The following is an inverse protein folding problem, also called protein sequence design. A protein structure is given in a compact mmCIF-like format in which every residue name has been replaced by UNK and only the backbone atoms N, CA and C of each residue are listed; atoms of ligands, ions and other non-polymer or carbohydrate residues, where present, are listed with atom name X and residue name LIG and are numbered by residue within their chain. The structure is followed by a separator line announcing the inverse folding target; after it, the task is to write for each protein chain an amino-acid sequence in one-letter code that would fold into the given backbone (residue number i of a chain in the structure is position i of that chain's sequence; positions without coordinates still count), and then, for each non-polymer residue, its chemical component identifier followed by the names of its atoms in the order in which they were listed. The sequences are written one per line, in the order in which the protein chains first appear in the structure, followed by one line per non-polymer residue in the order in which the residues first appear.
data_IF_790851712284
#
_entry.id   IF_790851712284
#
_cell.length_a   1.000
_cell.length_b   1.000
_cell.length_c   1.000
_cell.angle_alpha   90.00
_cell.angle_beta   90.00
_cell.angle_gamma   90.00
#
_symmetry.space_group_name_H-M   'P 1'
#
loop_
_entity.id
_entity.type
_entity.pdbx_description
1 polymer ?
#
# COMPACT_ATOMS: atom_id res chain seq x y z
N UNK A 1 -17.42 -26.34 -5.72
CA UNK A 1 -16.28 -26.02 -5.08
C UNK A 1 -16.46 -25.71 -3.55
N UNK A 2 -15.67 -26.06 -2.49
CA UNK A 2 -15.68 -26.58 -1.18
C UNK A 2 -15.33 -24.73 -0.42
N UNK A 3 -16.41 -24.60 0.26
CA UNK A 3 -16.55 -23.18 1.19
C UNK A 3 -16.00 -22.93 2.22
N UNK A 4 -15.08 -23.87 2.65
CA UNK A 4 -14.73 -23.80 4.13
C UNK A 4 -13.67 -22.77 3.72
N UNK A 5 -12.34 -22.57 3.01
CA UNK A 5 -11.79 -21.58 3.02
C UNK A 5 -12.69 -20.09 3.07
N UNK A 6 -13.80 -19.77 2.81
CA UNK A 6 -14.54 -18.48 2.73
C UNK A 6 -14.67 -18.53 4.15
N UNK A 7 -16.04 -19.82 4.55
CA UNK A 7 -17.02 -19.84 5.51
C UNK A 7 -15.39 -19.55 6.71
N UNK A 8 -14.09 -19.84 6.83
CA UNK A 8 -13.40 -19.69 7.78
C UNK A 8 -12.88 -18.40 7.46
N UNK A 9 -12.75 -17.79 6.38
CA UNK A 9 -12.62 -16.23 6.64
C UNK A 9 -13.59 -15.34 6.89
N UNK A 10 -14.70 -15.60 6.87
CA UNK A 10 -15.59 -14.80 7.17
C UNK A 10 -15.95 -14.91 8.54
N UNK A 11 -15.81 -16.07 9.28
CA UNK A 11 -15.48 -16.65 10.61
C UNK A 11 -14.57 -16.45 11.43
N UNK A 12 -13.48 -15.69 10.82
CA UNK A 12 -11.87 -15.55 11.06
C UNK A 12 -12.29 -14.33 12.19
N UNK A 13 -11.70 -14.47 13.29
CA UNK A 13 -11.62 -13.41 14.63
C UNK A 13 -11.03 -12.89 14.37
N UNK A 14 -10.20 -11.41 14.64
CA UNK A 14 -9.29 -10.51 14.73
C UNK A 14 -8.49 -10.32 13.38
N UNK A 15 -9.20 -10.22 12.34
CA UNK A 15 -8.82 -10.62 10.96
C UNK A 15 -7.55 -9.13 10.73
N UNK A 16 -6.21 -9.70 10.36
CA UNK A 16 -5.17 -8.70 9.98
C UNK A 16 -4.55 -8.83 8.58
N UNK A 17 -3.84 -7.81 8.57
CA UNK A 17 -3.51 -7.67 7.06
C UNK A 17 -3.91 -8.06 5.87
N UNK A 18 -3.32 -9.11 5.02
CA UNK A 18 -3.66 -9.64 4.19
C UNK A 18 -5.48 -10.34 4.67
N UNK A 19 -5.88 -10.86 5.25
CA UNK A 19 -7.12 -11.61 5.82
C UNK A 19 -7.83 -10.42 6.16
N UNK A 20 -7.62 -9.45 6.58
CA UNK A 20 -8.46 -8.22 6.86
C UNK A 20 -9.24 -7.46 5.45
N UNK A 21 -8.14 -7.03 4.49
CA UNK A 21 -7.90 -7.00 2.72
C UNK A 21 -9.12 -7.38 2.38
N UNK A 22 -8.93 -8.92 2.38
CA UNK A 22 -9.70 -9.54 1.25
C UNK A 22 -11.33 -9.91 1.94
N UNK A 23 -11.56 -10.07 3.38
CA UNK A 23 -12.61 -9.79 3.75
C UNK A 23 -13.12 -8.84 3.33
N UNK A 24 -12.56 -7.16 3.83
CA UNK A 24 -13.12 -6.32 2.87
C UNK A 24 -13.78 -6.05 1.31
N UNK A 25 -12.76 -6.63 0.27
CA UNK A 25 -13.26 -6.60 -0.85
C UNK A 25 -13.80 -7.46 -0.90
N UNK A 26 -14.38 -8.61 -0.53
CA UNK A 26 -15.30 -9.37 -0.36
C UNK A 26 -16.80 -9.66 -0.14
N UNK A 27 -16.52 -8.19 0.77
CA UNK A 27 -17.98 -7.67 1.37
C UNK A 27 -18.47 -7.43 0.07
N UNK A 28 -17.78 -6.58 -0.69
CA UNK A 28 -18.49 -6.08 -1.95
C UNK A 28 -19.46 -7.14 -2.94
N UNK A 29 -19.27 -8.28 -2.56
CA UNK A 29 -19.78 -9.37 -3.26
C UNK A 29 -21.32 -10.58 -2.47
N UNK A 30 -22.19 -10.62 -2.94
CA UNK A 30 -22.90 -11.44 -2.69
C UNK A 30 -22.70 -12.78 -3.00
N UNK A 31 -21.80 -13.58 -2.31
CA UNK A 31 -21.14 -14.95 -2.69
C UNK A 31 -22.79 -15.85 -2.65
N UNK A 32 -22.65 -16.51 -3.50
CA UNK A 32 -23.96 -17.86 -3.58
C UNK A 32 -23.39 -18.76 -4.29
N UNK A 33 -23.73 -20.11 -4.36
CA UNK A 33 -23.06 -20.91 -4.43
C UNK A 33 -23.70 -21.87 -6.15
N UNK A 34 -24.62 -20.81 -7.02
CA UNK A 34 -24.94 -21.07 -8.09
C UNK A 34 -25.39 -19.92 -8.89
N UNK A 35 -25.15 -19.70 -10.67
CA UNK A 35 -26.33 -18.88 -11.22
C UNK A 35 -27.70 -18.85 -10.59
N UNK A 36 -27.85 -18.26 -9.96
CA UNK A 36 -29.43 -18.17 -9.30
C UNK A 36 -29.97 -16.90 -9.92
N UNK A 37 -31.06 -17.33 -10.86
CA UNK A 37 -32.21 -16.29 -11.02
C UNK A 37 -32.55 -15.61 -10.19
N UNK A 38 -33.17 -13.75 -10.22
CA UNK A 38 -33.58 -13.41 -9.51
C UNK A 38 -34.85 -14.31 -8.46
N UNK A 39 -35.08 -14.54 -7.24
CA UNK A 39 -36.13 -14.48 -6.09
C UNK A 39 -35.49 -16.37 -6.09
N UNK A 40 -34.70 -16.79 -6.06
CA UNK A 40 -34.62 -18.24 -5.24
C UNK A 40 -34.70 -18.70 -4.05
N UNK A 41 -35.81 -19.30 -3.86
CA UNK A 41 -36.51 -19.83 -2.71
C UNK A 41 -35.80 -20.75 -1.77
N UNK A 42 -34.73 -21.05 -2.43
CA UNK A 42 -33.35 -21.92 -1.34
C UNK A 42 -32.47 -21.27 -0.90
N UNK A 43 -32.05 -19.92 -1.22
CA UNK A 43 -31.19 -18.79 -0.99
C UNK A 43 -31.69 -18.07 -0.17
N UNK A 44 -33.18 -17.75 0.01
CA UNK A 44 -33.88 -16.91 0.97
C UNK A 44 -34.27 -17.85 2.37
N UNK A 45 -34.58 -18.92 2.33
CA UNK A 45 -34.29 -20.12 3.59
C UNK A 45 -33.23 -20.29 4.07
N UNK A 46 -32.31 -20.40 3.32
CA UNK A 46 -30.62 -20.35 3.91
C UNK A 46 -30.23 -18.81 4.83
N UNK A 47 -30.64 -17.84 4.07
CA UNK A 47 -30.90 -16.71 4.83
C UNK A 47 -31.63 -16.61 6.30
N UNK A 48 -32.74 -17.60 6.24
CA UNK A 48 -33.28 -17.65 7.60
C UNK A 48 -33.04 -18.45 8.29
N UNK A 49 -32.64 -19.65 8.22
CA UNK A 49 -32.07 -20.95 8.39
C UNK A 49 -30.97 -20.56 9.35
N UNK A 50 -29.92 -19.67 8.65
CA UNK A 50 -28.83 -19.31 8.89
C UNK A 50 -28.53 -18.41 10.03
N UNK A 51 -29.54 -17.15 10.47
CA UNK A 51 -29.66 -16.40 11.58
C UNK A 51 -28.59 -15.90 11.35
N UNK A 52 -28.72 -14.53 10.64
CA UNK A 52 -27.40 -13.65 10.47
C UNK A 52 -27.74 -13.41 11.80
N UNK A 53 -27.65 -13.38 13.20
CA UNK A 53 -27.90 -13.09 13.99
C UNK A 53 -26.68 -11.77 13.71
N UNK A 54 -27.10 -10.45 13.49
CA UNK A 54 -26.28 -9.18 13.46
C UNK A 54 -25.28 -9.19 14.91
N UNK A 55 -24.86 -10.06 15.27
CA UNK A 55 -24.61 -9.84 16.85
C UNK A 55 -23.14 -10.36 16.82
N UNK A 56 -22.37 -10.62 16.04
CA UNK A 56 -20.99 -10.72 16.03
C UNK A 56 -20.66 -9.06 15.52
N UNK A 57 -20.60 -8.30 17.36
CA UNK A 57 -19.81 -7.09 17.31
C UNK A 57 -18.51 -7.22 17.25
N UNK A 58 -17.74 -8.11 15.81
CA UNK A 58 -17.05 -7.40 15.59
C UNK A 58 -16.59 -6.03 15.01
N UNK A 59 -16.41 -4.94 16.11
CA UNK A 59 -15.94 -3.33 15.92
C UNK A 59 -15.35 -2.97 14.82
N UNK A 60 -15.33 -4.25 13.90
CA UNK A 60 -14.53 -3.69 12.25
C UNK A 60 -15.72 -2.56 12.26
N UNK A 61 -15.32 -1.11 11.90
CA UNK A 61 -15.70 -0.10 11.61
C UNK A 61 -15.31 0.06 9.97
N UNK A 62 -17.13 -0.92 9.61
CA UNK A 62 -17.65 -0.40 8.08
C UNK A 62 -16.91 0.45 8.08
N UNK A 63 -16.41 0.52 6.57
CA UNK A 63 -16.39 2.38 5.93
C UNK A 63 -17.67 2.04 5.30
N UNK A 64 -18.95 2.13 6.12
CA UNK A 64 -19.86 3.13 5.68
C UNK A 64 -19.59 4.29 4.26
N UNK A 65 -20.52 4.42 3.21
CA UNK A 65 -20.15 5.18 2.11
C UNK A 65 -20.92 6.67 3.02
N UNK A 66 -20.21 6.59 4.22
CA UNK A 66 -20.61 7.95 5.32
C UNK A 66 -19.43 8.38 6.15
N UNK A 67 -19.21 9.64 5.73
CA UNK A 67 -17.98 10.02 5.97
C UNK A 67 -17.70 10.16 8.24
N UNK A 68 -16.52 9.69 8.65
CA UNK A 68 -17.46 9.65 10.15
C UNK A 68 -18.08 10.25 11.23
N UNK A 69 -18.17 11.68 10.46
CA UNK A 69 -18.76 12.88 10.96
C UNK A 69 -19.87 13.21 10.11
N UNK A 70 -21.03 13.73 10.66
CA UNK A 70 -22.24 14.52 10.36
C UNK A 70 -21.60 15.90 9.81
N UNK A 71 -22.75 15.84 8.55
CA UNK A 71 -22.65 17.32 7.63
C UNK A 71 -22.34 18.85 9.04
N UNK A 72 -22.91 18.36 9.62
CA UNK A 72 -23.59 19.59 10.52
C UNK A 72 -21.63 19.62 11.37
N UNK A 73 -21.06 18.92 11.76
CA UNK A 73 -19.79 18.51 12.54
C UNK A 73 -18.33 19.04 11.53
N UNK A 74 -18.88 18.63 10.26
CA UNK A 74 -17.87 19.28 9.31
C UNK A 74 -17.72 20.67 8.80
N UNK A 75 -19.19 20.78 8.33
CA UNK A 75 -19.71 22.41 7.90
C UNK A 75 -18.78 23.12 9.60
N UNK A 76 -19.16 22.86 10.55
CA UNK A 76 -18.60 23.92 11.73
C UNK A 76 -16.74 23.68 12.01
N UNK A 77 -16.38 22.47 11.48
CA UNK A 77 -14.91 22.28 11.87
C UNK A 77 -14.47 23.58 10.46
N UNK A 78 -15.27 23.43 9.01
CA UNK A 78 -14.54 23.87 8.14
C UNK A 78 -14.97 25.80 8.08
N UNK A 79 -15.82 25.73 9.07
CA UNK A 79 -16.02 27.23 9.40
C UNK A 79 -14.99 27.73 10.29
N UNK A 80 -14.08 26.90 11.28
CA UNK A 80 -13.54 27.09 12.00
C UNK A 80 -11.83 27.28 11.22
N UNK A 81 -11.97 26.68 10.34
CA UNK A 81 -10.68 26.63 9.80
C UNK A 81 -9.97 27.83 8.95
N UNK A 82 -9.44 29.06 9.10
CA UNK A 82 -9.31 30.36 8.37
C UNK A 82 -9.79 30.24 6.84
N UNK A 83 -8.55 29.48 6.43
CA UNK A 83 -8.58 29.26 4.95
C UNK A 83 -9.30 28.48 4.26
N UNK A 84 -10.30 27.56 4.77
CA UNK A 84 -11.43 26.99 4.17
C UNK A 84 -12.43 27.68 4.24
N UNK A 85 -13.14 28.60 5.51
CA UNK A 85 -13.64 29.56 5.63
C UNK A 85 -14.29 30.81 4.93
N UNK A 86 -12.85 31.03 4.49
CA UNK A 86 -12.97 32.36 3.35
C UNK A 86 -13.28 31.91 1.82
N UNK A 87 -13.22 30.71 1.64
CA UNK A 87 -13.60 29.84 0.20
C UNK A 87 -15.02 29.36 -0.02
N UNK A 88 -15.33 28.77 1.70
CA UNK A 88 -16.82 28.17 1.89
C UNK A 88 -17.70 29.59 1.94
N UNK A 89 -17.24 30.61 2.62
CA UNK A 89 -18.51 31.81 2.76
C UNK A 89 -18.50 32.64 1.30
N UNK A 90 -17.13 32.42 0.76
CA UNK A 90 -17.48 33.31 -0.73
C UNK A 90 -18.32 31.86 -1.77
N UNK A 91 -18.28 31.31 -1.19
CA UNK A 91 -18.95 30.41 -2.48
C UNK A 91 -20.72 29.97 -2.21
N UNK A 92 -21.05 30.34 -0.59
CA UNK A 92 -22.33 30.35 -0.33
C UNK A 92 -22.73 31.81 -0.61
N UNK A 93 -22.12 32.80 -0.85
CA UNK A 93 -22.79 33.78 -1.35
C UNK A 93 -22.79 33.96 -2.59
N UNK A 94 -22.02 33.75 -3.72
CA UNK A 94 -21.95 33.84 -5.11
C UNK A 94 -21.32 32.32 -5.79
N UNK A 95 -22.35 32.53 -7.02
CA UNK A 95 -21.42 31.08 -7.74
C UNK A 95 -20.40 31.22 -8.60
N UNK A 96 -19.78 32.68 -8.47
CA UNK A 96 -19.09 33.20 -9.64
C UNK A 96 -17.76 33.38 -9.15
N UNK A 97 -16.17 33.11 -9.53
CA UNK A 97 -15.12 32.69 -9.27
C UNK A 97 -14.74 34.21 -8.43
N UNK A 98 -13.95 34.28 -6.97
CA UNK A 98 -13.78 36.06 -6.72
C UNK A 98 -12.56 36.08 -7.28
N UNK A 99 -12.59 37.26 -7.61
CA UNK A 99 -11.60 37.93 -8.51
C UNK A 99 -10.33 38.20 -7.62
N UNK A 100 -8.97 38.37 -8.29
CA UNK A 100 -7.57 37.90 -7.37
C UNK A 100 -7.36 38.92 -6.78
N UNK A 101 -8.20 40.09 -7.04
CA UNK A 101 -7.84 41.63 -6.02
C UNK A 101 -8.52 40.75 -4.49
N UNK A 102 -9.68 40.33 -4.58
CA UNK A 102 -10.51 39.59 -3.44
C UNK A 102 -9.48 38.66 -2.37
N UNK A 103 -8.49 37.84 -3.77
CA UNK A 103 -7.56 36.74 -3.12
C UNK A 103 -6.47 36.95 -2.69
N UNK A 104 -6.20 37.98 -2.93
CA UNK A 104 -4.60 38.47 -3.13
C UNK A 104 -4.11 38.48 -1.60
N UNK A 105 -4.67 39.01 -0.24
CA UNK A 105 -4.40 39.40 0.85
C UNK A 105 -4.21 37.89 1.45
N UNK A 106 -5.26 36.83 0.98
CA UNK A 106 -5.61 35.75 1.08
C UNK A 106 -4.41 34.79 1.82
N UNK A 107 -4.21 34.03 2.76
CA UNK A 107 -3.06 32.78 3.14
C UNK A 107 -2.74 31.71 1.71
N UNK A 108 -1.61 31.60 1.39
CA UNK A 108 -1.38 30.97 0.76
C UNK A 108 -2.31 29.04 0.42
N UNK A 109 -3.14 29.10 1.52
CA UNK A 109 -4.15 27.95 1.71
C UNK A 109 -5.24 28.40 1.32
N UNK A 110 -5.46 29.25 1.37
CA UNK A 110 -6.88 30.16 0.32
C UNK A 110 -6.43 29.94 -0.99
N UNK A 111 -5.51 30.84 -1.21
CA UNK A 111 -5.40 30.36 -2.94
C UNK A 111 -4.96 29.25 -3.47
N UNK A 112 -4.54 28.40 -2.76
CA UNK A 112 -4.98 27.02 -3.59
C UNK A 112 -6.26 26.43 -3.74
N UNK A 113 -7.05 26.78 -2.71
CA UNK A 113 -8.74 26.20 -2.86
C UNK A 113 -8.96 27.06 -3.89
N UNK A 114 -8.57 28.64 -3.62
CA UNK A 114 -9.40 29.58 -4.70
C UNK A 114 -8.97 29.31 -6.08
N UNK A 115 -7.93 28.51 -6.58
CA UNK A 115 -7.13 27.68 -7.75
C UNK A 115 -7.85 26.83 -7.89
N UNK A 116 -8.30 26.25 -7.39
CA UNK A 116 -9.22 24.79 -7.34
C UNK A 116 -11.02 25.03 -7.45
N UNK A 117 -11.18 26.32 -7.73
CA UNK A 117 -12.71 26.73 -7.37
C UNK A 117 -13.64 26.47 -8.13
N UNK A 118 -13.53 25.94 -10.07
CA UNK A 118 -14.25 25.67 -10.65
C UNK A 118 -14.71 23.84 -10.73
N UNK A 119 -13.64 23.04 -9.68
CA UNK A 119 -13.80 22.13 -9.11
C UNK A 119 -14.76 22.09 -7.11
N UNK A 120 -14.62 22.72 -7.19
CA UNK A 120 -15.40 23.03 -5.56
C UNK A 120 -16.52 23.08 -5.60
N UNK A 121 -17.60 22.39 -4.97
CA UNK A 121 -18.80 23.18 -4.81
C UNK A 121 -19.42 22.22 -3.24
N UNK A 122 -20.60 22.81 -3.06
CA UNK A 122 -21.33 22.83 -1.72
C UNK A 122 -22.14 21.52 -1.90
N UNK A 123 -22.58 20.94 -0.82
CA UNK A 123 -23.32 19.44 -0.45
C UNK A 123 -23.50 19.33 0.75
N UNK A 124 -24.69 20.11 1.31
CA UNK A 124 -25.81 20.11 2.85
C UNK A 124 -24.79 21.22 3.32
N UNK A 125 -24.13 22.29 2.82
CA UNK A 125 -23.14 23.42 3.65
C UNK A 125 -21.70 22.77 3.13
N UNK A 126 -21.21 21.71 3.24
CA UNK A 126 -20.01 21.21 3.37
C UNK A 126 -19.32 21.59 1.89
N UNK A 127 -18.40 21.99 1.82
CA UNK A 127 -17.66 22.47 0.88
C UNK A 127 -16.25 20.79 0.52
N UNK A 128 -16.59 20.40 -0.56
CA UNK A 128 -16.08 19.11 -1.58
C UNK A 128 -15.21 19.95 -2.77
N UNK A 129 -14.85 18.74 -3.14
CA UNK A 129 -14.09 18.71 -4.58
C UNK A 129 -14.75 17.83 -5.39
N UNK A 130 -14.87 18.15 -6.48
CA UNK A 130 -15.32 17.25 -7.62
C UNK A 130 -13.78 16.82 -8.54
N UNK A 131 -13.40 15.70 -8.41
CA UNK A 131 -12.54 15.31 -9.41
C UNK A 131 -12.41 14.31 -10.45
N UNK A 132 -12.19 14.46 -11.60
CA UNK A 132 -12.55 13.53 -12.41
C UNK A 132 -11.05 13.48 -13.45
N UNK A 133 -11.25 11.92 -13.31
CA UNK A 133 -10.16 10.62 -14.33
C UNK A 133 -9.53 12.04 -15.66
N UNK A 134 -8.90 11.69 -16.26
CA UNK A 134 -8.63 12.38 -17.65
C UNK A 134 -9.18 12.09 -18.12
N UNK A 135 -9.48 10.84 -18.60
CA UNK A 135 -10.62 9.97 -19.27
C UNK A 135 -11.89 10.13 -18.85
N UNK A 136 -12.59 11.55 -18.53
CA UNK A 136 -13.71 11.12 -17.75
C UNK A 136 -14.63 9.88 -17.08
N UNK A 137 -14.06 8.81 -16.99
CA UNK A 137 -14.58 7.66 -17.00
C UNK A 137 -15.16 7.35 -15.08
N UNK A 138 -13.89 8.17 -14.31
CA UNK A 138 -14.23 8.05 -12.59
C UNK A 138 -14.68 9.68 -12.28
N UNK A 139 -15.07 10.26 -11.26
CA UNK A 139 -15.86 10.97 -10.83
C UNK A 139 -15.82 10.76 -9.33
N UNK A 140 -15.34 11.61 -8.63
CA UNK A 140 -14.96 11.35 -7.25
C UNK A 140 -15.67 12.64 -6.27
N UNK A 141 -16.16 12.28 -5.56
CA UNK A 141 -16.25 13.17 -4.51
C UNK A 141 -15.38 13.20 -2.99
N UNK A 142 -14.35 14.68 -3.47
CA UNK A 142 -12.95 14.36 -2.03
C UNK A 142 -13.85 15.91 -1.13
N UNK A 143 -13.90 15.05 0.27
CA UNK A 143 -14.07 16.30 1.74
C UNK A 143 -13.17 17.23 1.32
N UNK A 144 -13.47 18.79 1.21
CA UNK A 144 -11.93 19.54 2.04
C UNK A 144 -12.30 19.39 3.66
N UNK A 145 -11.10 18.79 3.52
CA UNK A 145 -10.76 18.45 4.99
C UNK A 145 -10.03 19.46 5.75
N UNK A 146 -10.97 20.03 7.00
CA UNK A 146 -10.19 20.55 8.04
C UNK A 146 -8.96 20.40 8.83
N UNK A 147 -8.05 21.22 8.73
CA UNK A 147 -6.25 21.05 9.39
C UNK A 147 -6.80 20.33 10.39
N UNK A 148 -8.08 20.55 11.58
CA UNK A 148 -7.91 19.91 13.07
C UNK A 148 -8.55 18.48 12.45
N UNK A 149 -8.69 18.22 11.72
CA UNK A 149 -9.26 16.70 11.45
C UNK A 149 -8.10 15.76 10.71
N UNK A 150 -7.03 16.37 10.62
CA UNK A 150 -6.57 15.69 9.27
C UNK A 150 -5.45 14.72 10.46
N UNK A 151 -5.45 14.28 11.66
CA UNK A 151 -4.41 13.40 11.88
C UNK A 151 -5.57 12.28 12.28
N UNK A 152 -6.98 12.36 12.43
CA UNK A 152 -7.71 11.69 12.48
C UNK A 152 -7.91 10.83 11.24
N UNK A 153 -8.13 11.58 10.35
CA UNK A 153 -7.89 10.29 8.71
C UNK A 153 -6.86 9.92 8.49
N UNK A 154 -5.38 10.45 9.11
CA UNK A 154 -4.48 9.71 8.86
C UNK A 154 -3.84 8.36 9.79
N UNK A 155 -4.63 8.31 11.21
CA UNK A 155 -4.63 7.53 11.92
C UNK A 155 -5.54 5.85 11.57
N UNK A 156 -6.52 6.35 10.47
CA UNK A 156 -7.43 5.53 10.37
C UNK A 156 -7.15 4.92 8.89
N UNK A 157 -6.33 6.22 8.01
CA UNK A 157 -6.09 5.64 6.48
C UNK A 157 -4.42 4.86 6.51
N UNK A 158 -3.81 5.08 7.92
CA UNK A 158 -2.29 4.31 8.39
C UNK A 158 -2.70 3.58 9.33
N UNK A 159 -2.77 3.63 10.39
CA UNK A 159 -2.49 3.25 11.74
C UNK A 159 -3.51 2.19 12.26
N UNK A 160 -4.88 2.14 11.58
CA UNK A 160 -5.94 1.32 11.59
C UNK A 160 -5.61 -0.46 10.89
N UNK A 161 -6.15 -1.32 11.33
CA UNK A 161 -6.19 -2.16 10.48
C UNK A 161 -6.78 -2.01 9.60
N UNK A 162 -7.37 -1.92 8.73
CA UNK A 162 -8.29 -0.97 7.15
C UNK A 162 -6.70 0.02 6.67
N UNK A 163 -5.91 0.16 7.35
CA UNK A 163 -4.68 0.94 6.95
C UNK A 163 -3.42 0.49 7.01
N UNK A 164 -3.36 -0.85 7.30
CA UNK A 164 -2.26 -2.06 7.33
C UNK A 164 -0.70 -1.14 7.20
N UNK A 165 -0.10 -0.29 8.17
CA UNK A 165 0.96 0.57 7.77
C UNK A 165 1.08 0.57 6.64
N UNK A 166 0.15 1.05 5.61
CA UNK A 166 0.39 0.67 3.91
C UNK A 166 2.01 2.35 4.19
N UNK A 167 2.95 1.89 2.72
CA UNK A 167 3.67 2.59 2.30
C UNK A 167 2.78 3.99 1.91
N UNK A 168 3.67 5.09 1.84
CA UNK A 168 3.36 6.39 1.32
C UNK A 168 2.03 6.23 -0.12
N UNK A 169 2.62 5.71 -0.61
CA UNK A 169 2.07 5.45 -2.10
C UNK A 169 0.63 5.05 -1.98
N UNK A 170 0.33 3.75 -1.03
CA UNK A 170 -1.17 3.23 -1.18
C UNK A 170 -1.74 4.35 -0.13
N UNK A 171 -0.96 4.74 0.98
CA UNK A 171 -1.75 5.67 1.93
C UNK A 171 -2.36 7.18 1.32
N UNK A 172 -1.43 7.47 0.31
CA UNK A 172 -1.64 8.69 -0.47
C UNK A 172 -2.78 8.15 -1.11
N UNK A 173 -2.77 7.09 -1.80
CA UNK A 173 -4.11 6.56 -2.79
C UNK A 173 -5.47 6.51 -2.00
N UNK A 174 -5.31 5.39 -1.23
CA UNK A 174 -6.26 5.67 -0.05
C UNK A 174 -7.48 6.78 0.32
N UNK A 175 -5.88 7.92 0.57
CA UNK A 175 -6.66 9.25 1.52
C UNK A 175 -7.67 10.18 0.29
N UNK A 176 -6.83 9.71 -0.91
CA UNK A 176 -7.37 10.42 -2.40
C UNK A 176 -8.82 10.29 -2.77
N UNK A 177 -8.78 9.10 -2.41
CA UNK A 177 -10.40 8.61 -2.69
C UNK A 177 -11.41 9.33 -1.86
N UNK A 178 -11.20 9.68 -0.83
CA UNK A 178 -12.26 10.52 -0.05
C UNK A 178 -11.97 12.09 0.24
N UNK A 179 -10.47 12.42 0.25
CA UNK A 179 -10.21 13.80 1.15
C UNK A 179 -9.33 14.60 0.43
N UNK A 180 -9.40 15.57 0.58
CA UNK A 180 -8.54 16.81 -0.26
C UNK A 180 -8.16 17.61 0.98
N UNK A 181 -6.99 17.92 1.10
CA UNK A 181 -6.75 19.01 1.56
C UNK A 181 -4.94 19.68 1.24
N UNK A 182 -4.62 20.83 1.72
CA UNK A 182 -3.40 21.62 1.30
C UNK A 182 -2.56 20.25 1.90
N UNK A 183 -1.58 20.64 1.38
CA UNK A 183 0.02 19.64 1.08
C UNK A 183 -0.39 17.95 1.79
N UNK A 184 -1.55 17.34 1.38
CA UNK A 184 -1.91 16.52 1.58
C UNK A 184 -1.03 15.20 1.76
N UNK A 185 0.06 15.12 0.36
CA UNK A 185 0.76 14.00 -0.04
C UNK A 185 2.49 14.60 1.18
N UNK A 186 2.74 15.63 1.67
CA UNK A 186 3.41 15.95 2.22
C UNK A 186 3.46 15.58 3.75
N UNK A 187 2.29 15.52 4.47
CA UNK A 187 1.44 15.01 5.78
C UNK A 187 1.25 13.59 5.57
N UNK A 188 0.89 13.24 4.58
CA UNK A 188 0.49 11.46 4.26
C UNK A 188 2.60 10.91 4.60
N UNK A 189 3.47 11.32 4.13
CA UNK A 189 4.78 11.64 4.14
C UNK A 189 5.60 11.59 5.32
N UNK A 190 5.24 12.61 6.05
CA UNK A 190 5.74 13.31 7.50
C UNK A 190 5.06 12.15 8.61
N UNK A 191 3.41 11.59 8.00
CA UNK A 191 3.07 10.88 9.44
C UNK A 191 3.54 9.10 9.03
N UNK A 192 3.92 8.89 7.56
CA UNK A 192 4.59 7.53 7.10
C UNK A 192 6.25 7.03 7.70
N UNK A 193 6.74 8.55 7.96
CA UNK A 193 7.80 8.52 8.23
C UNK A 193 8.04 8.54 10.09
N UNK A 194 7.34 9.27 10.12
CA UNK A 194 7.34 9.37 11.65
C UNK A 194 6.94 8.10 12.81
N UNK A 195 5.89 7.36 11.82
CA UNK A 195 5.15 6.15 12.39
C UNK A 195 6.14 5.07 13.31
N UNK A 196 6.67 5.10 14.51
CA UNK A 196 7.22 4.07 15.23
C UNK A 196 6.97 2.58 14.54
N UNK A 197 6.15 2.21 14.19
CA UNK A 197 5.40 0.52 14.04
C UNK A 197 5.94 0.38 12.64
N UNK A 198 6.02 1.66 11.85
CA UNK A 198 7.23 1.27 10.67
C UNK A 198 8.06 1.32 10.35
N UNK A 199 8.56 2.43 11.46
CA UNK A 199 9.89 2.36 11.99
C UNK A 199 10.55 0.91 12.46
N UNK A 200 10.49 0.77 13.34
CA UNK A 200 10.80 -0.46 14.08
C UNK A 200 10.64 -1.85 13.09
N UNK A 201 9.58 -2.01 11.94
CA UNK A 201 10.10 -2.97 11.10
C UNK A 201 10.46 -2.92 9.93
N UNK A 202 11.54 -1.41 9.84
CA UNK A 202 12.36 -1.28 8.53
C UNK A 202 13.73 -1.22 9.42
N UNK A 203 14.67 -1.89 9.14
CA UNK A 203 15.76 -2.62 9.50
C UNK A 203 16.65 -1.05 8.57
N UNK A 204 17.36 -0.89 8.85
CA UNK A 204 18.51 0.22 8.90
C UNK A 204 18.72 -0.08 7.67
N UNK A 205 18.60 1.54 6.55
CA UNK A 205 18.41 1.51 5.63
C UNK A 205 20.03 1.12 4.72
N UNK A 206 21.19 1.23 5.59
CA UNK A 206 22.37 1.31 5.28
C UNK A 206 22.73 -0.36 5.52
N UNK A 207 22.99 -1.15 4.30
CA UNK A 207 23.61 -1.98 3.84
C UNK A 207 24.95 -1.52 4.44
N UNK A 208 25.64 -1.88 5.74
CA UNK A 208 26.97 -1.52 6.01
C UNK A 208 28.09 -2.15 4.67
N UNK A 209 28.59 -1.11 4.08
CA UNK A 209 28.89 -1.11 2.78
C UNK A 209 30.50 -1.24 3.53
N UNK A 210 31.23 -2.63 3.66
CA UNK A 210 31.95 -3.00 4.12
C UNK A 210 33.22 -2.42 3.20
N UNK A 211 34.16 -2.04 3.43
CA UNK A 211 35.48 -1.44 2.22
C UNK A 211 35.85 -2.29 1.76
N UNK A 212 36.06 -2.61 0.37
CA UNK A 212 36.93 -3.47 -0.17
C UNK A 212 38.02 -3.72 -0.01
N UNK A 213 38.62 -4.51 0.53
CA UNK A 213 40.00 -5.23 0.94
C UNK A 213 40.72 -5.56 -0.72
N UNK A 214 41.90 -5.10 -0.80
CA UNK A 214 42.51 -5.42 -1.78
C UNK A 214 43.39 -7.10 -0.97
N UNK A 215 43.06 -7.87 -1.50
CA UNK A 215 43.99 -9.23 -1.39
C UNK A 215 45.38 -9.42 -1.75
N UNK A 216 46.14 -9.19 -0.53
CA UNK A 216 47.72 -9.21 -0.98
C UNK A 216 47.70 -10.81 -1.11
N UNK A 217 48.36 -11.21 -2.56
CA UNK A 217 49.12 -12.98 -3.03
C UNK A 217 50.08 -12.51 -3.87
N UNK A 218 51.20 -13.06 -3.02
CA UNK A 218 52.27 -12.63 -3.79
C UNK A 218 52.92 -13.42 -4.67
N UNK A 219 52.50 -14.77 -4.16
CA UNK A 219 53.16 -16.26 -5.62
C UNK A 219 52.09 -16.65 -6.06
N UNK A 220 52.09 -17.49 -7.13
CA UNK A 220 51.23 -18.36 -7.74
C UNK A 220 50.60 -19.42 -6.65
N UNK A 221 49.66 -19.85 -7.06
CA UNK A 221 49.02 -20.78 -6.20
C UNK A 221 49.02 -20.48 -4.63
N UNK A 222 48.99 -19.64 -3.87
CA UNK A 222 49.13 -18.85 -2.42
C UNK A 222 47.72 -18.70 -2.07
N UNK A 223 46.80 -18.54 -3.08
CA UNK A 223 45.36 -18.29 -2.58
C UNK A 223 44.49 -18.69 -4.10
N UNK A 224 43.70 -19.87 -4.12
CA UNK A 224 42.72 -19.79 -5.12
C UNK A 224 41.17 -19.93 -4.47
N UNK A 225 40.44 -19.47 -5.74
CA UNK A 225 38.57 -19.58 -4.98
C UNK A 225 38.68 -20.93 -6.49
N UNK A 226 37.28 -20.92 -5.55
CA UNK A 226 36.60 -22.25 -6.19
C UNK A 226 35.07 -21.97 -6.28
N UNK A 227 34.29 -21.71 -7.11
CA UNK A 227 32.99 -22.21 -7.69
C UNK A 227 32.27 -22.54 -8.09
N UNK A 228 31.09 -23.20 -7.96
CA UNK A 228 30.27 -24.26 -8.70
C UNK A 228 29.47 -23.99 -9.58
N UNK A 229 28.79 -23.58 -10.86
CA UNK A 229 27.97 -23.51 -11.65
C UNK A 229 27.22 -24.65 -11.89
N UNK A 230 25.69 -24.21 -11.46
CA UNK A 230 24.86 -25.58 -11.96
C UNK A 230 23.69 -25.35 -11.39
N UNK A 231 22.77 -26.37 -11.53
CA UNK A 231 22.92 -27.27 -12.40
C UNK A 231 22.44 -26.98 -13.97
N UNK A 232 23.20 -27.54 -14.69
CA UNK A 232 23.01 -27.81 -16.72
C UNK A 232 22.73 -28.66 -16.89
N UNK A 233 22.33 -28.66 -18.08
CA UNK A 233 21.67 -29.91 -18.68
C UNK A 233 22.74 -30.79 -18.58
N UNK A 234 22.93 -32.10 -18.40
CA UNK A 234 23.32 -33.40 -18.85
C UNK A 234 24.04 -33.88 -19.53
N UNK A 235 25.48 -33.87 -19.76
CA UNK A 235 26.29 -34.24 -20.69
C UNK A 235 25.93 -35.71 -20.57
N UNK A 236 26.60 -36.23 -21.63
CA UNK A 236 27.07 -37.45 -22.61
C UNK A 236 27.23 -38.63 -21.06
N UNK A 237 28.34 -37.42 -21.13
CA UNK A 237 29.27 -38.06 -19.73
C UNK A 237 28.75 -37.96 -18.39
N UNK A 238 27.80 -37.59 -17.91
CA UNK A 238 26.79 -37.13 -16.71
C UNK A 238 27.13 -36.21 -16.09
N UNK A 239 27.85 -35.76 -16.31
CA UNK A 239 28.40 -34.25 -15.88
C UNK A 239 26.88 -33.18 -15.96
N UNK A 240 27.07 -32.04 -14.94
CA UNK A 240 25.75 -31.32 -14.85
C UNK A 240 26.17 -30.14 -14.11
N UNK A 241 27.49 -29.93 -13.20
CA UNK A 241 28.31 -28.74 -12.98
C UNK A 241 29.38 -28.54 -13.66
N UNK A 242 29.80 -27.10 -12.90
CA UNK A 242 31.20 -27.09 -13.44
C UNK A 242 31.65 -26.32 -12.33
N UNK A 243 33.06 -26.66 -11.97
CA UNK A 243 34.22 -26.45 -10.78
C UNK A 243 35.03 -25.66 -11.69
N UNK A 244 34.78 -24.28 -11.00
CA UNK A 244 35.71 -23.10 -11.77
C UNK A 244 36.76 -22.76 -10.81
N UNK A 245 38.11 -22.80 -10.77
CA UNK A 245 38.90 -22.66 -10.39
C UNK A 245 39.76 -21.56 -11.30
N UNK A 246 40.26 -20.43 -9.42
CA UNK A 246 41.19 -19.51 -9.96
C UNK A 246 42.25 -19.02 -9.11
N UNK A 247 43.21 -18.84 -9.94
CA UNK A 247 44.11 -18.38 -8.84
C UNK A 247 44.31 -17.03 -9.02
N UNK A 248 44.49 -16.03 -7.55
CA UNK A 248 44.25 -15.50 -7.27
C UNK A 248 45.33 -14.19 -7.62
N UNK A 249 47.24 -15.19 -8.04
CA UNK A 249 48.09 -14.16 -8.48
C UNK A 249 47.90 -13.97 -9.71
N UNK A 250 48.35 -15.08 -10.57
CA UNK A 250 48.45 -15.23 -11.83
C UNK A 250 46.90 -15.23 -12.57
N UNK A 251 45.74 -14.59 -12.04
CA UNK A 251 44.69 -15.19 -12.66
C UNK A 251 43.92 -16.17 -13.63
N UNK A 252 44.38 -17.05 -13.79
CA UNK A 252 44.41 -18.58 -14.47
C UNK A 252 43.01 -19.12 -14.01
N UNK A 253 42.28 -19.14 -14.74
CA UNK A 253 41.13 -19.94 -14.27
C UNK A 253 40.98 -21.51 -15.24
N UNK A 254 40.58 -22.05 -14.32
CA UNK A 254 40.24 -23.65 -14.74
C UNK A 254 38.87 -24.10 -14.55
N UNK A 255 38.17 -24.76 -15.84
CA UNK A 255 36.64 -25.17 -15.22
C UNK A 255 36.42 -26.74 -15.98
N UNK A 256 36.38 -27.16 -14.68
CA UNK A 256 36.42 -28.87 -14.45
C UNK A 256 34.67 -29.09 -14.78
N UNK A 257 34.62 -30.01 -15.85
CA UNK A 257 33.28 -30.53 -15.84
C UNK A 257 32.75 -31.99 -14.42
N UNK A 258 32.12 -31.55 -13.17
CA UNK A 258 31.64 -32.69 -12.67
C UNK A 258 30.02 -33.02 -12.62
N UNK A 259 29.88 -34.40 -11.76
CA UNK A 259 28.82 -35.05 -12.07
C UNK A 259 27.69 -34.11 -10.92
N UNK A 260 28.14 -34.00 -9.55
CA UNK A 260 27.59 -33.30 -8.26
C UNK A 260 28.36 -32.55 -7.61
N UNK A 261 27.91 -31.87 -6.49
CA UNK A 261 28.65 -30.83 -5.91
C UNK A 261 29.16 -31.91 -4.38
N UNK A 262 29.25 -33.23 -4.54
CA UNK A 262 30.13 -33.90 -3.31
C UNK A 262 31.31 -33.70 -3.09
N UNK A 263 32.09 -33.14 -1.29
CA UNK A 263 33.13 -33.09 -1.44
C UNK A 263 34.47 -33.89 -1.47
N UNK A 264 33.51 -34.85 -1.97
CA UNK A 264 34.64 -35.63 -2.34
C UNK A 264 35.06 -36.19 -3.70
N UNK A 265 34.20 -35.59 -4.79
CA UNK A 265 33.93 -35.03 -6.19
C UNK A 265 34.79 -33.77 -6.54
N UNK A 266 34.82 -33.00 -5.31
CA UNK A 266 35.76 -31.44 -5.64
C UNK A 266 36.90 -31.97 -5.44
N UNK A 267 37.17 -32.82 -4.15
CA UNK A 267 38.85 -32.97 -3.65
C UNK A 267 39.51 -34.15 -4.63
N UNK A 268 38.87 -34.73 -5.08
CA UNK A 268 39.23 -35.22 -6.11
C UNK A 268 39.91 -34.65 -7.80
N UNK A 269 39.07 -33.75 -7.70
CA UNK A 269 39.32 -33.34 -9.38
C UNK A 269 40.33 -32.39 -8.91
N UNK A 270 40.59 -31.38 -7.63
CA UNK A 270 41.15 -31.11 -7.63
C UNK A 270 42.43 -31.43 -7.21
N UNK A 271 43.10 -33.02 -6.61
CA UNK A 271 44.13 -33.33 -6.73
C UNK A 271 44.40 -34.13 -8.11
N UNK A 272 43.95 -33.92 -9.16
CA UNK A 272 43.97 -34.63 -10.32
C UNK A 272 44.54 -33.43 -11.49
N UNK A 273 43.61 -32.17 -11.37
CA UNK A 273 44.79 -30.70 -11.64
C UNK A 273 45.75 -30.65 -11.38
#
# INVERSE_FOLDING_TARGET
TDHASLRWLLNFKEPEGQIARWIQRLQEYALSRRSCRESCKHCSNAEKKFGIETDTSVKVLTTTSVDPWSSCEIQKAQLEDPAIKTILEKKLNSADRPSWQEIAPESPTTKRYWALWDSLHLKDGVLYRRWESDNGRSCRWQLILPKSRIPEVLRETHDSASGGHFGVMKSLSKTRERFCWDRLRADVEKWCRECHACGAHKGPKTRTKCRLQRYNVGAPFERMVLDILGPFPVTSKGNRYVLVLMDYFTKWPEAIPIPDQEASTVAEELVRS
#
